data_IF_077938402438
#
_entry.id   IF_077938402438
#
_cell.length_a   1.000
_cell.length_b   1.000
_cell.length_c   1.000
_cell.angle_alpha   90.00
_cell.angle_beta   90.00
_cell.angle_gamma   90.00
#
_symmetry.space_group_name_H-M   'P 1'
#
loop_
_entity.id
_entity.type
_entity.pdbx_description
1 polymer ?
#
# COMPACT_ATOMS: atom_id res chain seq x y z
N UNK A 1 -22.54 16.21 -12.22
CA UNK A 1 -22.02 16.59 -10.91
C UNK A 1 -20.32 16.64 -11.58
N UNK A 2 -20.07 18.19 -11.45
CA UNK A 2 -18.96 18.37 -11.81
C UNK A 2 -17.39 17.43 -10.81
N UNK A 3 -16.80 17.05 -12.24
CA UNK A 3 -15.68 16.31 -11.28
C UNK A 3 -14.14 17.47 -10.86
N UNK A 4 -14.52 18.29 -10.24
CA UNK A 4 -13.40 19.22 -10.53
C UNK A 4 -13.36 19.10 -8.35
N UNK A 5 -13.84 18.79 -7.66
CA UNK A 5 -13.40 19.32 -6.26
C UNK A 5 -13.37 18.00 -5.27
N UNK A 6 -11.97 17.64 -5.11
CA UNK A 6 -11.40 16.60 -4.33
C UNK A 6 -9.96 16.31 -4.77
N UNK A 7 -8.99 16.38 -3.51
CA UNK A 7 -8.00 15.73 -3.82
C UNK A 7 -7.65 13.98 -4.15
N UNK A 8 -7.17 13.93 -5.36
CA UNK A 8 -7.07 12.74 -5.89
C UNK A 8 -5.45 11.78 -5.04
N UNK A 9 -5.40 10.76 -5.23
CA UNK A 9 -3.98 9.87 -4.00
C UNK A 9 -4.42 8.66 -4.69
N UNK A 10 -3.64 8.12 -5.45
CA UNK A 10 -3.07 7.43 -5.62
C UNK A 10 -2.72 6.40 -4.23
N UNK A 11 -3.15 5.27 -3.54
CA UNK A 11 -3.10 4.98 -2.07
C UNK A 11 -1.63 3.97 -2.18
N UNK A 12 -1.56 2.82 -3.52
CA UNK A 12 -0.16 1.89 -3.24
C UNK A 12 0.40 1.79 -4.46
N UNK A 13 1.77 2.39 -4.46
CA UNK A 13 1.79 2.59 -5.99
C UNK A 13 3.69 1.48 -5.65
N UNK A 14 4.35 1.17 -6.17
CA UNK A 14 5.74 0.42 -5.81
C UNK A 14 6.15 0.70 -6.53
N UNK A 15 6.29 1.20 -8.03
CA UNK A 15 7.35 1.74 -9.18
C UNK A 15 7.70 3.43 -8.88
N UNK A 16 8.52 4.09 -8.82
CA UNK A 16 9.01 5.28 -8.81
C UNK A 16 9.72 5.94 -9.85
N UNK A 17 9.67 6.46 -10.65
CA UNK A 17 10.65 7.27 -11.45
C UNK A 17 10.03 8.40 -12.44
N UNK A 18 10.41 9.22 -13.36
CA UNK A 18 10.32 9.64 -14.41
C UNK A 18 9.10 10.04 -14.56
N UNK A 19 8.77 8.60 -15.61
CA UNK A 19 7.84 8.08 -15.87
C UNK A 19 6.72 7.96 -15.26
N UNK A 20 6.58 7.50 -14.25
CA UNK A 20 5.67 7.43 -12.71
C UNK A 20 5.48 8.64 -12.94
N UNK A 21 6.04 9.73 -12.75
CA UNK A 21 5.58 11.26 -12.29
C UNK A 21 4.65 11.90 -13.33
N UNK A 22 5.25 11.55 -14.64
CA UNK A 22 4.84 12.31 -15.90
C UNK A 22 2.84 11.41 -15.84
N UNK A 23 3.03 10.27 -15.52
CA UNK A 23 1.97 9.22 -16.02
C UNK A 23 0.79 9.86 -14.51
N UNK A 24 1.12 10.20 -13.34
CA UNK A 24 0.37 10.07 -12.43
C UNK A 24 -0.55 11.96 -12.61
N UNK A 25 0.72 13.02 -13.30
CA UNK A 25 0.28 13.92 -13.84
C UNK A 25 -0.80 14.50 -14.38
N UNK A 26 0.09 12.84 -15.82
CA UNK A 26 -1.12 13.18 -16.49
C UNK A 26 -2.52 12.65 -16.12
N UNK A 27 -2.52 11.80 -15.27
CA UNK A 27 -3.80 11.05 -14.62
C UNK A 27 -4.99 11.81 -14.21
N UNK A 28 -4.02 12.97 -13.62
CA UNK A 28 -4.80 13.71 -12.89
C UNK A 28 -4.90 13.60 -11.35
N UNK A 29 -3.55 12.89 -10.70
CA UNK A 29 -3.30 12.66 -9.86
C UNK A 29 -2.19 14.06 -8.96
N UNK A 30 -3.05 14.00 -7.42
CA UNK A 30 -2.46 15.31 -7.13
C UNK A 30 -1.16 14.78 -6.23
N UNK A 31 -1.48 13.60 -5.62
CA UNK A 31 -0.57 12.58 -4.92
C UNK A 31 -0.02 10.77 -5.13
N UNK A 32 0.77 10.67 -4.80
CA UNK A 32 0.55 8.89 -4.85
C UNK A 32 1.36 8.58 -4.09
N UNK A 33 1.00 7.38 -3.24
CA UNK A 33 1.94 6.70 -1.73
C UNK A 33 2.79 5.98 -2.32
N UNK A 34 4.15 5.74 -2.04
CA UNK A 34 5.22 4.96 -2.97
C UNK A 34 5.60 3.94 -1.48
N UNK A 35 5.11 2.98 -1.77
CA UNK A 35 5.13 1.98 -0.94
C UNK A 35 5.72 0.75 -1.14
N UNK A 36 6.90 0.70 -1.75
CA UNK A 36 7.49 -0.40 -2.56
C UNK A 36 7.49 -1.77 -1.48
N UNK A 37 7.68 -2.75 -2.48
CA UNK A 37 8.39 -4.10 -1.37
C UNK A 37 9.51 -4.16 -1.36
N UNK A 38 10.17 -3.97 0.53
CA UNK A 38 11.67 -5.00 0.65
C UNK A 38 12.61 -3.63 0.24
N UNK A 39 12.00 -2.34 0.72
CA UNK A 39 13.28 -1.34 0.33
C UNK A 39 12.99 -0.55 2.28
N UNK A 40 13.84 -0.43 2.88
CA UNK A 40 13.97 0.19 3.96
C UNK A 40 13.11 1.65 4.16
N UNK A 41 12.45 1.94 4.65
CA UNK A 41 11.86 3.67 4.99
C UNK A 41 13.00 4.96 4.89
N UNK A 42 14.53 4.73 5.08
CA UNK A 42 15.28 6.27 4.97
C UNK A 42 14.87 6.45 3.19
N UNK A 43 15.71 4.74 2.71
CA UNK A 43 15.44 5.34 1.33
C UNK A 43 14.16 5.20 0.42
N UNK A 44 13.03 5.08 1.06
CA UNK A 44 11.47 5.37 0.39
C UNK A 44 11.15 6.97 0.91
N UNK A 45 11.63 7.46 1.65
CA UNK A 45 11.96 9.10 1.85
C UNK A 45 12.53 9.51 1.01
N UNK A 46 13.72 9.27 0.61
CA UNK A 46 14.78 9.84 -0.14
C UNK A 46 14.31 9.77 -1.48
N UNK A 47 14.05 8.77 -1.90
CA UNK A 47 13.01 8.63 -3.43
C UNK A 47 11.84 9.66 -3.04
N UNK A 48 11.15 9.46 -2.23
CA UNK A 48 9.59 10.25 -2.14
C UNK A 48 9.59 11.96 -2.13
N UNK A 49 11.08 12.11 -1.19
CA UNK A 49 11.36 13.36 -1.69
C UNK A 49 11.66 14.35 -3.43
N UNK A 50 12.55 13.10 -3.62
CA UNK A 50 13.28 13.47 -4.80
C UNK A 50 12.11 13.37 -6.25
N UNK A 51 11.26 12.96 -5.87
CA UNK A 51 9.50 12.88 -7.05
C UNK A 51 9.40 13.28 -6.67
N UNK A 52 9.09 14.03 -5.52
CA UNK A 52 7.67 15.00 -5.07
C UNK A 52 8.09 16.84 -5.80
N UNK A 53 7.07 17.48 -6.16
CA UNK A 53 7.41 18.90 -6.91
C UNK A 53 6.14 19.13 -6.65
N UNK A 54 5.56 20.40 -6.95
CA UNK A 54 4.25 21.44 -6.96
C UNK A 54 3.39 21.35 -7.60
N UNK A 55 3.12 20.04 -8.60
CA UNK A 55 2.36 19.39 -9.06
C UNK A 55 1.85 18.18 -8.77
N UNK A 56 2.70 17.19 -8.26
CA UNK A 56 2.60 15.81 -7.22
C UNK A 56 2.86 16.14 -6.22
N UNK A 57 2.31 15.56 -5.34
CA UNK A 57 3.00 15.22 -4.15
C UNK A 57 3.63 13.74 -3.79
N UNK A 58 4.68 13.21 -3.59
CA UNK A 58 4.61 11.58 -3.42
C UNK A 58 4.97 11.57 -1.91
N UNK A 59 4.12 10.61 -1.40
CA UNK A 59 3.91 10.10 0.15
C UNK A 59 4.63 9.09 0.67
N UNK A 60 5.44 9.28 1.20
CA UNK A 60 6.42 7.55 1.65
C UNK A 60 5.26 7.17 2.39
N UNK A 61 5.57 5.69 1.54
CA UNK A 61 4.61 4.83 2.69
C UNK A 61 5.62 3.64 2.48
N UNK A 62 4.77 2.44 3.17
CA UNK A 62 5.26 0.62 3.66
C UNK A 62 3.96 0.12 3.84
N UNK A 63 4.74 -1.35 2.71
CA UNK A 63 3.64 -2.40 2.70
C UNK A 63 5.09 -3.04 3.56
N UNK A 64 4.19 -3.67 4.58
CA UNK A 64 4.65 -4.56 5.30
C UNK A 64 4.35 -5.96 4.99
N UNK A 65 5.43 -6.92 5.16
CA UNK A 65 5.21 -8.28 5.09
C UNK A 65 4.67 -8.85 6.46
N UNK A 66 3.89 -9.43 7.24
CA UNK A 66 3.94 -9.94 8.38
C UNK A 66 3.80 -11.78 8.48
N UNK A 67 4.27 -12.53 9.58
CA UNK A 67 4.03 -13.36 9.89
C UNK A 67 5.09 -14.40 8.52
N UNK A 68 5.06 -15.73 8.49
CA UNK A 68 5.90 -16.21 8.25
C UNK A 68 5.46 -16.71 5.99
N UNK A 69 6.30 -17.18 5.15
CA UNK A 69 6.20 -17.47 3.95
C UNK A 69 4.70 -18.03 3.96
N UNK A 70 3.96 -19.11 4.28
CA UNK A 70 2.84 -19.92 4.53
C UNK A 70 1.85 -18.99 4.84
N UNK A 71 2.12 -17.91 5.77
CA UNK A 71 0.96 -16.95 6.70
C UNK A 71 0.83 -15.94 6.52
N UNK A 72 1.60 -15.45 5.55
CA UNK A 72 1.98 -14.08 5.17
C UNK A 72 0.21 -13.15 5.38
N UNK A 73 0.55 -11.74 5.91
CA UNK A 73 -0.41 -10.58 5.50
C UNK A 73 0.02 -9.58 5.38
N UNK A 74 -0.51 -8.43 4.37
CA UNK A 74 -0.08 -7.43 4.35
C UNK A 74 -0.54 -6.32 4.82
N UNK A 75 -0.10 -5.43 5.54
CA UNK A 75 0.02 -4.09 5.92
C UNK A 75 0.24 -2.72 5.51
N UNK A 76 -0.20 -1.99 4.49
CA UNK A 76 0.28 -0.59 4.15
C UNK A 76 0.07 0.19 5.21
N UNK A 77 1.44 1.13 5.36
CA UNK A 77 1.52 1.80 6.39
C UNK A 77 1.69 3.15 6.14
N UNK A 78 1.75 4.20 6.84
CA UNK A 78 1.88 5.69 6.32
C UNK A 78 2.06 6.28 7.22
N UNK A 79 2.99 7.35 7.81
CA UNK A 79 3.60 8.00 8.42
C UNK A 79 3.93 7.53 10.22
N UNK A 80 5.29 6.11 9.08
CA UNK A 80 5.94 5.56 9.59
C UNK A 80 6.96 6.86 10.42
N UNK A 81 7.69 6.93 11.22
CA UNK A 81 8.42 7.83 12.21
C UNK A 81 10.22 7.16 12.12
N UNK A 82 9.90 5.32 11.96
CA UNK A 82 11.16 4.52 12.37
C UNK A 82 11.01 3.46 11.76
N UNK A 83 11.83 2.98 10.79
CA UNK A 83 11.93 1.44 10.08
C UNK A 83 11.15 0.37 10.64
N UNK A 84 10.61 0.14 10.15
CA UNK A 84 9.60 -1.31 9.96
C UNK A 84 10.06 -2.53 9.50
N UNK A 85 10.23 -3.99 9.99
CA UNK A 85 10.78 -4.97 9.10
C UNK A 85 9.54 -5.53 8.57
N UNK A 86 10.01 -6.21 7.76
CA UNK A 86 9.26 -7.62 7.63
C UNK A 86 9.46 -8.72 8.09
N UNK A 87 8.85 -9.79 8.34
CA UNK A 87 8.81 -11.01 8.76
C UNK A 87 8.70 -10.91 10.20
N UNK A 88 8.20 -10.22 10.23
CA UNK A 88 7.86 -10.17 12.28
C UNK A 88 6.41 -10.79 12.28
N UNK A 89 5.59 -11.08 13.49
CA UNK A 89 4.54 -10.99 13.88
C UNK A 89 3.63 -10.30 13.59
N UNK A 90 2.13 -10.77 13.12
CA UNK A 90 1.22 -9.45 12.78
C UNK A 90 0.91 -9.03 14.33
N UNK A 91 1.07 -9.54 15.27
CA UNK A 91 0.74 -8.76 16.40
C UNK A 91 2.51 -7.57 16.81
N UNK A 92 2.98 -7.82 16.48
CA UNK A 92 4.43 -6.87 16.82
C UNK A 92 4.63 -5.77 15.52
N UNK A 93 3.74 -6.48 14.68
CA UNK A 93 3.89 -5.30 13.99
C UNK A 93 2.89 -3.95 14.14
N UNK A 94 1.45 -4.98 14.31
CA UNK A 94 0.49 -3.84 14.94
C UNK A 94 0.85 -2.92 15.87
N UNK A 95 1.69 -3.60 17.14
CA UNK A 95 2.17 -2.73 18.16
C UNK A 95 2.95 -1.64 17.76
N UNK A 96 4.08 -1.96 17.04
CA UNK A 96 5.11 -1.14 16.76
C UNK A 96 4.27 -0.04 15.75
N UNK A 97 3.48 -0.48 14.81
CA UNK A 97 3.06 0.83 14.02
C UNK A 97 1.72 1.26 15.21
N UNK A 98 1.15 1.22 15.97
CA UNK A 98 0.59 1.72 16.87
C UNK A 98 1.40 2.60 17.80
N UNK A 99 2.61 1.94 18.24
CA UNK A 99 3.95 2.87 19.38
C UNK A 99 4.05 4.20 18.31
N UNK A 100 4.08 4.11 17.11
CA UNK A 100 4.85 5.21 16.08
C UNK A 100 3.18 6.28 15.80
N UNK A 101 2.19 5.97 16.42
CA UNK A 101 0.82 6.40 15.71
C UNK A 101 0.53 6.57 14.63
N UNK A 102 1.45 5.32 13.65
CA UNK A 102 1.09 5.13 12.28
C UNK A 102 -0.01 5.33 11.56
N UNK A 103 -0.77 5.19 10.62
CA UNK A 103 -1.96 4.83 9.83
C UNK A 103 -1.40 3.86 9.45
N UNK A 104 -2.46 2.59 10.01
CA UNK A 104 -2.47 1.27 9.22
C UNK A 104 -3.94 0.94 8.07
N UNK A 105 -3.51 0.50 7.01
CA UNK A 105 -4.55 0.02 5.77
C UNK A 105 -4.69 -0.95 5.65
N UNK A 106 -5.67 -1.74 5.47
CA UNK A 106 -5.85 -2.84 5.01
C UNK A 106 -5.72 -2.97 3.49
N UNK A 107 -4.67 -3.81 3.04
CA UNK A 107 -4.50 -3.81 1.38
C UNK A 107 -5.20 -5.12 0.95
N UNK A 108 -5.82 -5.26 -0.06
CA UNK A 108 -6.33 -5.94 -1.01
C UNK A 108 -6.98 -7.33 -0.41
N UNK A 109 -8.32 -6.79 0.80
CA UNK A 109 -8.75 -7.69 1.82
C UNK A 109 -9.48 -9.04 0.96
N UNK A 110 -9.31 -10.32 1.34
CA UNK A 110 -9.75 -11.79 0.64
C UNK A 110 -8.93 -11.16 -0.63
N UNK A 111 -7.80 -11.22 -0.39
CA UNK A 111 -6.94 -11.77 -2.14
C UNK A 111 -5.87 -12.55 -1.63
N UNK A 112 -6.04 -13.70 -2.25
CA UNK A 112 -5.32 -14.78 -1.88
C UNK A 112 -4.81 -15.35 -0.59
N UNK A 113 -3.50 -15.62 0.01
CA UNK A 113 -3.53 -15.88 1.13
C UNK A 113 -2.58 -14.92 1.80
N UNK A 114 -2.49 -13.92 1.61
CA UNK A 114 -1.80 -12.72 1.82
C UNK A 114 -2.22 -11.08 2.23
N UNK A 115 -3.51 -11.41 2.73
CA UNK A 115 -4.41 -10.41 3.24
C UNK A 115 -4.62 -10.78 4.58
N UNK A 116 -5.11 -9.93 5.14
CA UNK A 116 -5.70 -9.75 6.62
C UNK A 116 -7.31 -10.61 6.02
N UNK A 117 -7.47 -11.68 7.36
CA UNK A 117 -8.55 -12.13 7.32
C UNK A 117 -10.19 -11.42 8.38
N UNK A 118 -10.84 -11.98 8.28
CA UNK A 118 -12.20 -11.38 8.31
C UNK A 118 -11.97 -11.17 10.59
N UNK A 119 -11.27 -12.27 10.93
CA UNK A 119 -10.81 -12.34 11.87
C UNK A 119 -9.45 -11.70 12.33
N UNK A 120 -8.66 -11.71 11.85
CA UNK A 120 -7.65 -10.40 11.68
C UNK A 120 -8.33 -8.95 11.84
N UNK A 121 -9.34 -8.24 11.09
CA UNK A 121 -10.34 -7.11 11.18
C UNK A 121 -10.86 -7.38 12.16
N UNK A 122 -11.56 -8.06 12.76
CA UNK A 122 -12.27 -7.98 13.86
C UNK A 122 -11.29 -7.88 15.43
N UNK A 123 -10.59 -8.86 14.99
CA UNK A 123 -9.40 -8.28 16.62
C UNK A 123 -8.23 -7.17 16.19
N UNK A 124 -7.79 -6.21 15.01
CA UNK A 124 -7.07 -4.72 14.96
C UNK A 124 -8.01 -3.85 14.78
N UNK A 125 -9.35 -3.85 14.80
CA UNK A 125 -10.06 -3.34 14.13
C UNK A 125 -10.35 -1.68 14.46
N UNK A 126 -10.01 -1.24 15.52
CA UNK A 126 -9.93 0.02 16.44
C UNK A 126 -8.55 0.36 15.29
N UNK A 127 -7.66 -0.08 15.16
CA UNK A 127 -6.45 0.64 14.63
C UNK A 127 -6.39 0.32 13.21
N UNK A 128 -7.45 -0.06 12.38
CA UNK A 128 -7.33 0.03 10.64
C UNK A 128 -8.25 1.27 10.87
N UNK A 129 -7.48 1.88 9.86
CA UNK A 129 -7.47 3.29 8.94
C UNK A 129 -8.41 3.21 8.21
N UNK A 130 -8.25 2.38 6.84
CA UNK A 130 -8.87 1.80 6.23
C UNK A 130 -8.81 0.60 5.13
N UNK A 131 -9.90 0.19 4.66
CA UNK A 131 -9.84 -1.07 3.93
C UNK A 131 -9.82 -1.05 2.65
N UNK A 132 -9.00 -1.48 1.17
CA UNK A 132 -8.93 -1.50 0.13
C UNK A 132 -10.12 -2.40 -0.84
N UNK A 133 -10.89 -1.40 -1.05
CA UNK A 133 -12.08 -1.42 -1.70
C UNK A 133 -12.00 -2.04 -3.24
N UNK A 134 -10.88 -1.62 -4.21
CA UNK A 134 -10.58 -1.43 -5.19
C UNK A 134 -9.33 -1.78 -5.45
N UNK A 135 -8.90 -2.61 -6.84
CA UNK A 135 -7.55 -2.39 -7.30
C UNK A 135 -7.16 -3.19 -8.29
N UNK A 136 -6.74 -2.96 -9.53
CA UNK A 136 -6.84 -3.53 -10.60
C UNK A 136 -6.78 -5.06 -10.47
N UNK A 137 -5.91 -5.74 -9.40
CA UNK A 137 -5.87 -6.69 -9.82
C UNK A 137 -6.37 -7.98 -8.51
N UNK A 138 -7.55 -7.28 -8.21
CA UNK A 138 -8.48 -7.81 -7.67
C UNK A 138 -9.63 -7.92 -8.84
N UNK A 139 -9.56 -9.21 -9.36
CA UNK A 139 -10.49 -9.65 -10.38
C UNK A 139 -12.21 -10.07 -9.77
N UNK A 140 -12.56 -10.17 -10.82
CA UNK A 140 -14.30 -9.90 -10.21
C UNK A 140 -14.67 -10.26 -9.31
N UNK A 141 -14.20 -11.56 -8.69
CA UNK A 141 -14.88 -12.27 -7.57
C UNK A 141 -14.00 -11.76 -6.21
N UNK A 142 -12.73 -11.92 -6.37
CA UNK A 142 -11.71 -10.89 -5.54
C UNK A 142 -12.36 -9.55 -5.16
N UNK A 143 -12.66 -8.60 -6.02
CA UNK A 143 -12.99 -7.43 -6.05
C UNK A 143 -14.86 -7.60 -5.59
N UNK A 144 -15.50 -8.03 -5.76
CA UNK A 144 -16.65 -8.50 -5.40
C UNK A 144 -16.75 -8.70 -3.38
N UNK A 145 -15.63 -9.67 -3.41
CA UNK A 145 -15.22 -9.96 -1.89
C UNK A 145 -15.49 -9.48 -1.38
N UNK A 146 -13.71 -8.41 -1.43
CA UNK A 146 -13.28 -6.69 -1.34
C UNK A 146 -13.85 -5.89 -0.84
N UNK A 147 -14.93 -5.75 -1.83
CA UNK A 147 -16.29 -4.24 -1.82
C UNK A 147 -17.17 -5.24 -0.69
N UNK A 148 -17.93 -6.06 -0.54
CA UNK A 148 -18.30 -6.83 0.59
C UNK A 148 -17.83 -6.37 2.17
N UNK A 149 -16.14 -6.96 2.19
CA UNK A 149 -15.69 -6.56 3.26
C UNK A 149 -16.08 -5.26 3.89
N UNK A 150 -15.80 -4.18 2.72
CA UNK A 150 -15.87 -2.90 3.49
C UNK A 150 -16.93 -2.43 3.87
N UNK A 151 -18.44 -3.06 3.02
CA UNK A 151 -19.59 -2.62 3.18
C UNK A 151 -20.23 -3.27 4.34
N UNK A 152 -19.99 -4.61 4.50
CA UNK A 152 -20.60 -4.92 6.31
C UNK A 152 -19.44 -4.57 7.45
N UNK A 153 -18.35 -3.91 7.02
CA UNK A 153 -17.40 -3.54 8.37
C UNK A 153 -17.75 -2.21 8.17
N UNK A 154 -18.46 -1.47 7.43
CA UNK A 154 -18.47 -0.30 7.54
C UNK A 154 -17.22 0.65 7.80
N UNK A 155 -15.96 -0.28 6.72
CA UNK A 155 -14.60 0.44 6.90
C UNK A 155 -14.78 1.61 5.88
N UNK A 156 -13.83 2.47 6.52
CA UNK A 156 -13.69 3.65 5.12
C UNK A 156 -12.82 3.20 3.75
N UNK A 157 -13.68 3.68 3.00
CA UNK A 157 -12.91 2.36 1.79
C UNK A 157 -11.17 3.65 1.62
N UNK A 158 -10.47 2.82 0.67
CA UNK A 158 -9.37 3.14 -0.11
C UNK A 158 -9.52 2.69 -1.49
N UNK A 159 -9.14 3.09 -2.75
CA UNK A 159 -8.83 2.44 -3.85
C UNK A 159 -7.31 2.72 -4.20
N UNK A 160 -6.47 1.67 -4.52
CA UNK A 160 -4.97 1.72 -5.45
C UNK A 160 -4.72 1.11 -6.78
N UNK A 161 -3.84 2.21 -7.69
CA UNK A 161 -3.13 1.15 -8.84
C UNK A 161 -3.12 0.00 -8.72
N UNK A 162 -2.34 -0.25 -7.17
CA UNK A 162 -1.26 -1.75 -6.88
C UNK A 162 0.29 -1.87 -7.91
N UNK A 163 0.12 -0.74 -8.55
CA UNK A 163 1.37 -0.26 -9.39
C UNK A 163 2.63 -1.22 -9.95
N UNK A 164 2.61 -2.28 -10.15
CA UNK A 164 4.16 -2.99 -10.54
C UNK A 164 4.35 -2.23 -11.65
N UNK A 165 3.79 -2.28 -12.45
CA UNK A 165 4.07 -1.32 -13.89
C UNK A 165 3.48 0.01 -13.95
N UNK A 166 4.51 0.50 -14.49
CA UNK A 166 4.22 2.25 -14.66
C UNK A 166 2.98 2.26 -15.14
N UNK A 167 2.41 1.93 -16.52
CA UNK A 167 1.28 1.99 -17.40
C UNK A 167 -0.03 1.83 -16.31
N UNK A 168 0.17 1.35 -15.00
CA UNK A 168 -1.59 1.33 -14.41
C UNK A 168 -0.90 1.73 -13.19
N UNK A 169 -0.10 3.02 -13.26
CA UNK A 169 -0.28 4.31 -12.36
C UNK A 169 -1.54 5.15 -13.07
N UNK A 170 -2.31 5.83 -11.61
CA UNK A 170 -3.33 6.70 -12.02
C UNK A 170 -4.42 5.86 -12.84
N UNK A 171 -4.51 4.79 -12.45
CA UNK A 171 -5.97 3.65 -13.07
C UNK A 171 -6.97 3.53 -11.87
N UNK A 172 -6.47 3.59 -10.36
CA UNK A 172 -7.15 3.91 -9.94
C UNK A 172 -6.81 5.00 -8.45
N UNK A 173 -7.66 5.49 -7.81
CA UNK A 173 -7.16 6.60 -7.02
C UNK A 173 -8.87 6.69 -6.00
N UNK A 174 -7.81 7.11 -5.20
CA UNK A 174 -8.87 7.77 -3.34
C UNK A 174 -9.35 9.42 -3.51
N UNK A 175 -10.68 9.94 -3.49
CA UNK A 175 -10.54 11.14 -3.36
C UNK A 175 -11.30 11.48 -2.12
N UNK A 176 -10.31 12.32 -1.90
CA UNK A 176 -10.73 13.26 -0.77
C UNK A 176 -10.93 14.21 -0.58
N UNK A 177 -12.72 14.84 0.18
CA UNK A 177 -12.89 16.03 0.14
C UNK A 177 -12.06 17.24 0.83
N UNK A 178 -10.66 16.74 1.25
CA UNK A 178 -9.56 17.66 2.36
C UNK A 178 -8.49 17.62 1.36
N UNK A 179 -7.91 18.87 1.21
CA UNK A 179 -6.50 18.76 0.15
C UNK A 179 -5.72 18.70 1.39
N UNK A 180 -4.20 17.79 0.60
CA UNK A 180 -3.43 17.62 1.54
C UNK A 180 -2.29 17.87 0.54
N UNK A 181 -1.36 18.78 1.16
CA UNK A 181 -0.47 19.73 0.97
C UNK A 181 0.88 18.66 1.73
N UNK A 182 0.86 17.88 2.38
CA UNK A 182 1.93 17.63 2.64
C UNK A 182 1.80 16.13 3.71
N UNK A 183 2.77 15.12 3.01
CA UNK A 183 2.68 13.59 4.17
C UNK A 183 2.04 13.57 5.20
N UNK A 184 2.00 14.94 6.11
CA UNK A 184 1.34 14.47 7.35
C UNK A 184 -0.92 15.08 7.40
N UNK A 185 -0.49 15.85 6.56
CA UNK A 185 -1.87 15.86 5.82
C UNK A 185 -2.66 14.44 5.19
N UNK A 186 -2.28 13.73 4.34
CA UNK A 186 -3.35 12.36 4.36
C UNK A 186 -2.45 11.58 5.61
N UNK A 187 -1.97 11.73 6.24
CA UNK A 187 -2.07 10.40 7.77
C UNK A 187 -3.25 11.30 8.57
N UNK A 188 -3.49 12.70 9.07
CA UNK A 188 -4.42 13.41 9.86
C UNK A 188 -5.56 12.83 9.33
N UNK A 189 -6.10 13.11 7.88
CA UNK A 189 -7.42 13.17 6.82
C UNK A 189 -7.55 11.39 7.10
N UNK A 190 -6.48 10.73 7.20
CA UNK A 190 -6.66 8.82 7.26
C UNK A 190 -7.46 8.52 8.46
N UNK A 191 -6.48 9.27 9.87
CA UNK A 191 -6.77 9.13 11.13
C UNK A 191 -8.58 9.21 11.52
N UNK A 192 -8.86 11.11 11.07
CA UNK A 192 -9.91 11.48 11.32
C UNK A 192 -11.12 11.21 10.23
N UNK A 193 -11.13 9.91 9.56
CA UNK A 193 -11.61 9.35 9.12
C UNK A 193 -12.13 10.35 7.60
N UNK A 194 -11.89 11.04 7.32
CA UNK A 194 -12.02 12.26 6.34
C UNK A 194 -12.82 11.68 5.19
N UNK A 195 -14.30 11.83 4.71
CA UNK A 195 -14.62 11.47 3.39
C UNK A 195 -13.63 11.27 2.47
N UNK A 196 -14.54 10.16 1.79
CA UNK A 196 -13.30 10.17 1.15
C UNK A 196 -14.31 8.87 -0.49
N UNK A 197 -13.68 8.59 -1.34
CA UNK A 197 -14.54 7.84 -2.26
C UNK A 197 -13.72 7.38 -3.33
N UNK A 198 -13.60 6.17 -3.91
CA UNK A 198 -12.60 5.29 -4.89
C UNK A 198 -12.85 5.74 -6.40
N UNK A 199 -12.20 5.95 -7.09
CA UNK A 199 -12.35 6.50 -8.33
C UNK A 199 -11.43 5.94 -9.27
N UNK A 200 -11.92 5.30 -10.36
CA UNK A 200 -11.07 4.26 -11.41
C UNK A 200 -11.52 4.67 -12.95
N UNK A 201 -10.43 4.74 -13.57
CA UNK A 201 -10.86 4.18 -14.83
C UNK A 201 -11.83 3.20 -15.70
N UNK A 202 -12.13 3.44 -16.34
CA UNK A 202 -12.96 2.32 -17.13
C UNK A 202 -12.33 1.98 -18.56
N UNK A 203 -13.18 1.19 -19.36
CA UNK A 203 -12.84 0.68 -20.73
C UNK A 203 -11.79 -0.71 -21.13
N UNK A 204 -11.62 -0.55 -22.24
CA UNK A 204 -11.12 -1.79 -22.91
C UNK A 204 -9.27 -1.80 -22.38
N UNK A 205 -8.74 -0.19 -22.17
CA UNK A 205 -7.33 -0.11 -22.06
C UNK A 205 -7.54 -0.43 -20.55
N UNK A 206 -8.06 -0.43 -19.74
CA UNK A 206 -8.61 -0.05 -18.21
C UNK A 206 -8.17 -1.91 -18.28
N UNK A 207 -8.83 -2.57 -18.70
CA UNK A 207 -8.70 -4.05 -18.74
C UNK A 207 -7.78 -4.68 -18.89
N UNK A 208 -6.93 -4.11 -20.08
CA UNK A 208 -5.66 -4.67 -19.99
C UNK A 208 -4.46 -4.37 -19.09
N UNK A 209 -4.44 -3.34 -18.72
CA UNK A 209 -3.84 -2.79 -17.72
C UNK A 209 -3.88 -3.71 -16.31
N UNK A 210 -5.53 -4.11 -16.18
CA UNK A 210 -5.57 -5.17 -15.12
C UNK A 210 -4.76 -6.42 -15.25
N UNK A 211 -5.28 -7.36 -16.52
CA UNK A 211 -5.02 -7.89 -16.75
C UNK A 211 -2.93 -7.97 -16.90
N UNK A 212 -2.27 -7.06 -17.48
CA UNK A 212 -0.82 -6.67 -17.24
C UNK A 212 -0.50 -7.40 -16.10
N UNK A 213 -1.32 -6.02 -15.16
CA UNK A 213 -0.94 -6.22 -14.17
C UNK A 213 -1.02 -7.87 -12.89
N UNK A 214 -1.81 -8.55 -13.39
CA UNK A 214 -2.30 -9.87 -12.63
C UNK A 214 -1.00 -11.18 -13.33
N UNK A 215 -1.04 -10.41 -14.77
CA UNK A 215 -0.10 -12.01 -15.36
C UNK A 215 1.71 -10.89 -14.90
N UNK A 216 1.96 -10.04 -13.96
CA UNK A 216 3.24 -9.65 -13.84
C UNK A 216 2.86 -10.12 -12.37
N UNK A 217 2.42 -10.02 -11.49
CA UNK A 217 2.41 -10.85 -10.09
C UNK A 217 2.65 -12.49 -10.56
N UNK A 218 2.28 -13.08 -11.46
CA UNK A 218 2.81 -14.24 -11.74
C UNK A 218 4.57 -14.42 -11.82
N UNK A 219 5.05 -13.30 -12.50
CA UNK A 219 6.45 -12.98 -12.21
C UNK A 219 6.96 -12.86 -11.34
N UNK A 220 6.56 -11.95 -10.61
CA UNK A 220 7.02 -11.85 -9.18
C UNK A 220 7.19 -12.72 -8.37
N UNK A 221 5.90 -13.39 -7.75
CA UNK A 221 6.25 -14.63 -7.59
C UNK A 221 6.55 -15.94 -7.68
N UNK A 222 7.25 -15.95 -8.66
CA UNK A 222 7.85 -16.96 -9.13
C UNK A 222 9.85 -16.81 -9.08
N UNK A 223 10.23 -15.78 -9.96
CA UNK A 223 11.16 -15.57 -10.40
C UNK A 223 12.13 -14.73 -9.42
N UNK A 224 11.08 -13.30 -9.18
CA UNK A 224 11.86 -12.47 -8.33
C UNK A 224 12.11 -12.86 -6.87
N UNK A 225 11.45 -14.23 -6.48
CA UNK A 225 11.86 -14.88 -5.16
C UNK A 225 12.78 -15.56 -5.34
N UNK A 226 13.48 -16.54 -5.79
CA UNK A 226 14.12 -17.02 -6.34
C UNK A 226 15.62 -16.35 -6.66
N UNK A 227 15.58 -14.80 -7.18
CA UNK A 227 16.54 -13.91 -7.08
C UNK A 227 16.92 -13.49 -5.82
N UNK A 228 15.61 -13.03 -5.40
CA UNK A 228 16.04 -13.06 -3.86
C UNK A 228 16.90 -13.80 -2.52
N UNK A 229 15.80 -14.96 -2.27
CA UNK A 229 15.92 -16.15 -1.50
C UNK A 229 17.19 -16.50 -1.88
N UNK A 230 17.97 -16.79 -3.55
CA UNK A 230 19.44 -17.71 -3.61
C UNK A 230 20.50 -16.54 -4.00
N UNK A 231 19.73 -15.42 -4.74
CA UNK A 231 21.08 -14.56 -5.27
C UNK A 231 21.67 -13.69 -4.47
N UNK A 232 20.74 -12.95 -3.98
CA UNK A 232 20.80 -11.40 -3.29
C UNK A 232 20.88 -11.45 -1.63
N UNK A 233 21.14 -12.73 -1.21
CA UNK A 233 21.43 -12.40 0.39
C UNK A 233 20.44 -11.97 0.78
N UNK A 234 20.73 -11.26 2.72
CA UNK A 234 19.40 -11.51 3.51
C UNK A 234 18.60 -9.77 3.04
N UNK A 235 17.45 -10.43 3.02
CA UNK A 235 16.93 -8.54 2.86
C UNK A 235 17.05 -7.57 3.70
N UNK A 236 17.07 -6.38 3.05
CA UNK A 236 17.13 -5.46 3.59
C UNK A 236 16.45 -5.17 4.88
N UNK A 237 15.37 -5.90 4.58
CA UNK A 237 13.97 -5.23 5.62
C UNK A 237 13.88 -6.52 6.20
N UNK A 238 14.57 -7.33 6.41
CA UNK A 238 14.71 -8.53 7.47
C UNK A 238 14.81 -8.22 9.13
N UNK A 239 14.15 -8.51 10.09
CA UNK A 239 14.14 -7.92 11.15
C UNK A 239 15.62 -8.38 11.94
N UNK A 240 16.28 -9.18 11.30
CA UNK A 240 17.82 -9.77 12.29
C UNK A 240 18.72 -8.78 11.34
N UNK A 241 18.40 -8.04 10.11
CA UNK A 241 19.16 -6.90 9.82
C UNK A 241 19.93 -6.10 10.99
N UNK A 242 21.32 -5.84 10.39
CA UNK A 242 21.88 -4.97 11.73
C UNK A 242 21.19 -3.48 11.48
N UNK A 243 20.59 -3.16 10.51
CA UNK A 243 19.78 -1.74 10.73
C UNK A 243 18.75 -1.56 11.77
N UNK A 244 18.09 -2.93 12.26
CA UNK A 244 17.53 -2.56 13.22
C UNK A 244 17.41 -3.00 14.54
N UNK A 245 19.17 -3.09 14.94
CA UNK A 245 19.84 -3.84 16.00
C UNK A 245 19.07 -4.45 17.43
N UNK A 246 18.40 -5.68 16.54
CA UNK A 246 17.91 -6.93 17.67
C UNK A 246 16.32 -6.38 18.47
N UNK A 247 16.22 -4.99 17.99
CA UNK A 247 14.65 -4.84 18.53
C UNK A 247 13.43 -5.37 17.92
N UNK A 248 13.73 -6.11 16.85
CA UNK A 248 12.45 -7.34 16.61
C UNK A 248 12.64 -8.39 16.58
N UNK A 249 14.10 -9.30 17.53
CA UNK A 249 14.38 -10.56 17.70
C UNK A 249 13.36 -11.07 18.05
N UNK A 250 12.23 -10.91 19.26
CA UNK A 250 11.41 -11.94 19.89
C UNK A 250 9.88 -11.83 19.23
N UNK A 251 10.09 -10.94 18.04
CA UNK A 251 8.57 -10.56 16.90
C UNK A 251 9.22 -11.46 15.69
N UNK A 252 10.50 -11.57 15.77
CA UNK A 252 11.29 -12.02 14.39
C UNK A 252 10.38 -13.58 13.99
N UNK A 253 9.73 -13.93 12.89
CA UNK A 253 9.04 -15.11 12.59
C UNK A 253 10.51 -16.22 11.80
N UNK A 254 11.60 -16.05 11.56
CA UNK A 254 12.43 -16.47 11.10
C UNK A 254 14.00 -16.13 11.84
#
# INVERSE_FOLDING_TARGET
>A
VSDSEGFRVDMHVKVLDETVVERAKAAGLDALVYAPHFVRLPEIRERAAAFSDDELLVIPGRELFTGSWHARKHLLAVGLDEPVPDFITLEGAMSELQRQDAVVLAPHPGFLNVSLTGADLAAYGDRIHGVEAYNPKLLARAGRRARRIVEEGRWPPFGSSYAHLRSSVGEVWTRFERRVERPEDLVDALREGVPRTVGRRTGVRHQLRCLAEFAHLGYENSWSKIDRLFLQGTEPTHPRHIAYEGRFDDVAVY
#
